data_IF_205243399739
#
_entry.id   IF_205243399739
#
_cell.length_a   1.000
_cell.length_b   1.000
_cell.length_c   1.000
_cell.angle_alpha   90.00
_cell.angle_beta   90.00
_cell.angle_gamma   90.00
#
_symmetry.space_group_name_H-M   'P 1'
#
loop_
_entity.id
_entity.type
_entity.pdbx_description
1 polymer ?
#
# COMPACT_ATOMS: atom_id res chain seq x y z
N UNK A 1 31.84 8.26 -2.78
CA UNK A 1 30.85 7.57 -2.22
C UNK A 1 30.09 6.72 -3.72
N UNK A 2 30.35 5.72 -3.36
CA UNK A 2 29.05 4.86 -4.50
C UNK A 2 28.28 4.41 -3.93
N UNK A 3 27.43 4.97 -4.09
CA UNK A 3 26.00 4.30 -3.92
C UNK A 3 25.15 3.30 -4.64
N UNK A 4 25.57 2.09 -3.97
CA UNK A 4 25.53 0.50 -5.34
C UNK A 4 24.27 0.65 -5.41
N UNK A 5 23.04 0.88 -6.31
CA UNK A 5 22.18 -0.02 -6.89
C UNK A 5 22.50 -1.20 -6.68
N UNK A 6 22.09 -1.33 -5.50
CA UNK A 6 21.69 -2.90 -4.89
C UNK A 6 20.59 -3.37 -5.97
N UNK A 7 20.84 -4.14 -6.79
CA UNK A 7 19.50 -5.22 -7.53
C UNK A 7 18.82 -5.59 -6.33
N UNK A 8 17.38 -4.95 -6.37
CA UNK A 8 16.38 -5.48 -5.16
C UNK A 8 16.10 -7.39 -5.79
N UNK A 9 16.80 -8.22 -5.63
CA UNK A 9 17.02 -9.55 -5.69
C UNK A 9 15.80 -10.27 -4.54
N UNK A 10 15.05 -10.85 -5.22
CA UNK A 10 13.46 -11.31 -4.45
C UNK A 10 13.97 -11.85 -3.03
N UNK A 11 13.04 -10.56 -2.38
CA UNK A 11 13.52 -11.05 -1.08
C UNK A 11 12.65 -11.81 -0.63
N UNK A 12 13.40 -13.03 0.10
CA UNK A 12 12.44 -14.12 0.83
C UNK A 12 11.24 -13.39 1.26
N UNK A 13 9.71 -14.35 0.87
CA UNK A 13 8.59 -13.94 1.84
C UNK A 13 8.58 -14.05 2.69
N UNK A 14 8.31 -12.50 3.60
CA UNK A 14 7.82 -12.42 4.90
C UNK A 14 6.86 -13.16 5.45
N UNK A 15 7.34 -14.43 5.81
CA UNK A 15 6.00 -15.44 6.56
C UNK A 15 5.23 -15.11 7.88
N UNK A 16 4.15 -14.41 7.79
CA UNK A 16 3.19 -13.97 8.99
C UNK A 16 2.26 -14.99 9.72
N UNK A 17 2.02 -16.12 8.82
CA UNK A 17 1.16 -17.60 9.21
C UNK A 17 1.68 -18.73 8.90
N UNK A 18 1.30 -20.04 9.09
CA UNK A 18 1.66 -21.43 8.48
C UNK A 18 0.47 -21.83 9.40
N UNK A 19 0.08 -22.75 7.91
CA UNK A 19 -1.14 -23.52 8.10
C UNK A 19 -0.99 -25.11 7.86
N UNK A 20 -0.91 -25.78 9.22
CA UNK A 20 -1.48 -27.43 8.07
C UNK A 20 -2.80 -28.08 7.63
N UNK A 21 -2.48 -28.13 6.45
CA UNK A 21 -4.13 -28.64 5.90
C UNK A 21 -3.51 -30.13 5.16
N UNK A 22 -4.07 -31.16 5.76
CA UNK A 22 -3.59 -32.98 5.77
C UNK A 22 -2.08 -32.64 5.86
N UNK A 23 -1.79 -33.21 4.59
CA UNK A 23 -0.48 -33.24 4.73
C UNK A 23 0.39 -32.19 4.05
N UNK A 24 -0.59 -31.29 3.51
CA UNK A 24 -0.20 -29.67 3.08
C UNK A 24 0.32 -28.86 4.43
N UNK A 25 1.61 -27.99 4.25
CA UNK A 25 1.90 -27.15 4.64
C UNK A 25 1.52 -25.83 3.59
N UNK A 26 0.84 -25.09 4.02
CA UNK A 26 0.69 -23.42 3.99
C UNK A 26 1.28 -21.80 4.41
N UNK A 27 1.86 -21.28 3.60
CA UNK A 27 2.53 -20.39 4.31
C UNK A 27 1.69 -18.95 3.85
N UNK A 28 0.91 -17.85 4.33
CA UNK A 28 0.96 -16.73 4.45
C UNK A 28 2.25 -15.74 4.33
N UNK A 29 2.49 -15.29 3.22
CA UNK A 29 3.72 -13.94 3.23
C UNK A 29 2.84 -12.64 3.65
N UNK A 30 2.96 -11.43 3.84
CA UNK A 30 2.91 -9.95 3.32
C UNK A 30 4.50 -8.95 4.02
N UNK A 31 4.34 -8.94 2.31
CA UNK A 31 5.40 -8.29 1.88
C UNK A 31 5.28 -6.57 1.93
N UNK A 32 3.72 -6.02 1.92
CA UNK A 32 3.25 -4.64 1.55
C UNK A 32 4.09 -3.58 2.87
N UNK A 33 4.41 -4.26 3.78
CA UNK A 33 5.10 -3.39 5.14
C UNK A 33 6.22 -3.40 5.46
N UNK A 34 6.88 -4.97 4.95
CA UNK A 34 7.93 -5.21 5.76
C UNK A 34 9.43 -4.50 5.77
N UNK A 35 9.62 -3.62 5.33
CA UNK A 35 10.63 -2.72 5.51
C UNK A 35 10.39 -1.56 5.46
N UNK A 36 8.95 -1.04 6.12
CA UNK A 36 8.18 0.46 6.37
C UNK A 36 8.11 0.10 7.99
N UNK A 37 8.03 1.38 8.72
CA UNK A 37 7.61 1.78 10.12
C UNK A 37 6.36 2.02 10.41
N UNK A 38 5.60 1.73 11.30
CA UNK A 38 4.37 2.56 11.40
C UNK A 38 3.92 4.06 11.19
N UNK A 39 5.44 4.86 11.10
CA UNK A 39 5.46 5.89 10.35
C UNK A 39 4.94 6.09 9.12
N UNK A 40 5.77 5.44 8.52
CA UNK A 40 6.05 5.42 7.25
C UNK A 40 4.38 4.97 6.59
N UNK A 41 4.07 4.13 7.08
CA UNK A 41 2.89 3.08 6.91
C UNK A 41 1.72 3.84 7.16
N UNK A 42 1.66 4.70 8.35
CA UNK A 42 0.78 5.75 8.58
C UNK A 42 0.64 7.13 7.18
N UNK A 43 2.04 7.57 7.30
CA UNK A 43 2.50 8.67 5.56
C UNK A 43 1.23 8.00 4.26
N UNK A 44 1.56 7.13 3.98
CA UNK A 44 0.98 6.15 3.07
C UNK A 44 -0.53 6.33 3.10
N UNK A 45 -1.10 5.60 4.10
CA UNK A 45 -2.34 6.18 4.64
C UNK A 45 -3.00 7.53 3.95
N UNK A 46 -2.17 8.39 5.15
CA UNK A 46 -2.42 10.14 4.42
C UNK A 46 -1.99 10.63 3.59
N UNK A 47 -1.34 10.26 2.87
CA UNK A 47 -1.45 10.68 1.37
C UNK A 47 -2.41 9.90 0.36
N UNK A 48 -2.73 8.86 0.38
CA UNK A 48 -3.76 8.15 -0.18
C UNK A 48 -5.05 8.78 0.48
N UNK A 49 -5.55 8.89 1.49
CA UNK A 49 -6.88 9.89 1.88
C UNK A 49 -6.89 11.23 1.34
N UNK A 50 -5.54 11.60 1.36
CA UNK A 50 -5.62 13.02 0.81
C UNK A 50 -5.95 13.24 -0.44
N UNK A 51 -5.49 12.49 -1.70
CA UNK A 51 -5.27 12.25 -2.85
C UNK A 51 -7.42 12.01 -2.92
N UNK A 52 -7.51 11.11 -2.62
CA UNK A 52 -9.16 10.60 -2.60
C UNK A 52 -9.77 12.21 -2.00
N UNK A 53 -9.47 12.82 -1.51
CA UNK A 53 -10.39 14.00 -0.90
C UNK A 53 -10.54 14.84 -2.04
N UNK A 54 -9.04 15.34 -2.73
CA UNK A 54 -9.15 15.61 -3.57
C UNK A 54 -9.97 15.62 -4.96
N UNK A 55 -9.91 14.44 -5.38
CA UNK A 55 -10.62 13.78 -6.28
C UNK A 55 -11.60 14.16 -6.41
N UNK A 56 -12.71 13.73 -4.75
CA UNK A 56 -14.19 14.05 -4.44
C UNK A 56 -14.38 15.36 -4.35
N UNK A 57 -13.53 16.24 -3.98
CA UNK A 57 -13.92 17.87 -4.19
C UNK A 57 -13.97 18.45 -5.37
N UNK A 58 -13.15 17.91 -6.66
CA UNK A 58 -13.12 18.58 -7.84
C UNK A 58 -13.97 17.93 -8.51
N UNK A 59 -14.53 16.56 -8.36
CA UNK A 59 -15.83 15.70 -9.03
C UNK A 59 -17.12 16.53 -8.39
N UNK A 60 -17.47 17.21 -6.80
CA UNK A 60 -18.11 17.39 -6.60
C UNK A 60 -18.56 19.19 -6.72
N UNK A 61 -17.79 19.90 -7.17
CA UNK A 61 -17.45 21.13 -7.67
C UNK A 61 -17.90 21.44 -9.24
N UNK A 62 -17.58 20.56 -9.69
CA UNK A 62 -17.59 19.97 -11.30
C UNK A 62 -19.42 20.05 -11.01
N UNK A 63 -19.89 18.51 -10.53
CA UNK A 63 -21.14 18.42 -10.66
C UNK A 63 -22.37 19.62 -10.23
N UNK A 64 -21.96 20.54 -8.85
CA UNK A 64 -22.93 21.71 -8.78
C UNK A 64 -22.56 22.80 -9.45
N UNK A 65 -21.93 22.79 -10.60
CA UNK A 65 -21.78 24.18 -12.06
C UNK A 65 -22.61 23.36 -12.68
N UNK A 66 -23.20 21.91 -13.44
CA UNK A 66 -23.96 21.44 -14.41
C UNK A 66 -25.30 21.86 -13.65
N UNK A 67 -25.72 22.21 -12.37
CA UNK A 67 -26.63 22.05 -12.01
C UNK A 67 -27.08 23.45 -12.17
N UNK A 68 -26.77 24.57 -11.92
CA UNK A 68 -26.91 25.60 -12.25
C UNK A 68 -26.95 27.03 -13.47
N UNK A 69 -26.82 25.97 -14.67
CA UNK A 69 -26.93 25.99 -16.28
C UNK A 69 -28.17 25.36 -16.71
#
# INVERSE_FOLDING_TARGET
MKIGKEEKGKSEPNIVATYQLGNTTSYIADNSYRDKTPDETQQVWKDFYSAGWNIWDEVSRKKGKEADD
#
